data_IF_826791478222
#
_entry.id   IF_826791478222
#
_cell.length_a   1.000
_cell.length_b   1.000
_cell.length_c   1.000
_cell.angle_alpha   90.00
_cell.angle_beta   90.00
_cell.angle_gamma   90.00
#
_symmetry.space_group_name_H-M   'P 1'
#
loop_
_entity.id
_entity.type
_entity.pdbx_description
1 polymer ?
#
# COMPACT_ATOMS: atom_id res chain seq x y z
N UNK A 1 12.96 6.95 -11.25
CA UNK A 1 14.27 6.92 -10.64
C UNK A 1 13.57 6.61 -9.38
N UNK A 2 14.12 5.09 -8.57
CA UNK A 2 13.18 4.61 -7.94
C UNK A 2 13.73 5.34 -6.19
N UNK A 3 12.74 6.49 -6.00
CA UNK A 3 12.60 7.44 -4.44
C UNK A 3 12.84 5.95 -3.56
N UNK A 4 13.59 5.70 -2.60
CA UNK A 4 13.75 5.08 -1.71
C UNK A 4 12.47 5.59 -0.44
N UNK A 5 12.56 4.75 0.62
CA UNK A 5 10.75 4.77 1.04
C UNK A 5 11.30 6.29 2.00
N UNK A 6 12.52 6.04 2.41
CA UNK A 6 13.54 7.00 2.87
C UNK A 6 13.25 8.65 2.63
N UNK A 7 13.96 8.93 0.92
CA UNK A 7 13.36 10.21 0.68
C UNK A 7 11.63 10.85 -0.17
N UNK A 8 10.83 9.66 0.33
CA UNK A 8 9.72 10.03 0.13
C UNK A 8 9.24 10.75 1.42
N UNK A 9 9.46 9.92 2.36
CA UNK A 9 9.37 10.39 3.89
C UNK A 9 10.14 11.37 3.94
N UNK A 10 11.13 11.64 3.95
CA UNK A 10 11.95 12.96 3.94
C UNK A 10 11.00 15.00 3.21
N UNK A 11 11.17 14.00 1.81
CA UNK A 11 10.36 14.74 0.86
C UNK A 11 9.10 15.23 1.51
N UNK A 12 8.38 14.59 2.06
CA UNK A 12 7.22 15.01 2.87
C UNK A 12 7.36 15.56 4.30
N UNK A 13 8.49 15.56 4.51
CA UNK A 13 8.52 16.50 5.86
C UNK A 13 8.40 15.20 6.72
N UNK A 14 7.91 14.31 6.76
CA UNK A 14 7.87 13.47 8.01
C UNK A 14 9.63 12.90 8.24
N UNK A 15 9.50 12.65 10.05
CA UNK A 15 10.84 12.05 10.54
C UNK A 15 10.80 10.85 10.81
N UNK A 16 11.69 9.81 10.47
CA UNK A 16 11.45 8.35 11.26
C UNK A 16 11.38 8.21 12.59
N UNK A 17 10.84 7.45 13.36
CA UNK A 17 10.91 7.45 14.80
C UNK A 17 10.98 6.17 14.87
N UNK A 18 12.18 5.57 15.86
CA UNK A 18 12.55 4.06 16.23
C UNK A 18 11.13 3.75 16.91
N UNK A 19 10.68 2.71 16.78
CA UNK A 19 9.44 1.92 17.50
C UNK A 19 10.11 1.48 18.74
N UNK A 20 9.79 1.76 19.40
CA UNK A 20 9.58 1.19 20.71
C UNK A 20 9.67 -0.86 21.00
N UNK A 21 10.25 -1.22 21.34
CA UNK A 21 10.26 -2.95 21.24
C UNK A 21 8.64 -3.13 22.14
N UNK A 22 8.08 -3.95 21.41
CA UNK A 22 6.44 -4.12 22.03
C UNK A 22 6.98 -5.44 22.08
N UNK A 23 6.77 -5.85 23.78
CA UNK A 23 6.89 -7.55 23.89
C UNK A 23 6.20 -8.25 22.55
N UNK A 24 6.59 -9.32 22.93
CA UNK A 24 5.79 -10.58 22.05
C UNK A 24 5.06 -10.87 22.78
N UNK A 25 3.96 -11.05 21.44
CA UNK A 25 2.83 -11.39 22.58
C UNK A 25 2.02 -13.23 21.59
N UNK A 26 1.91 -14.05 21.75
CA UNK A 26 1.01 -14.77 20.55
C UNK A 26 0.05 -14.35 20.05
N UNK A 27 -0.89 -14.18 20.69
CA UNK A 27 -1.90 -12.82 19.80
C UNK A 27 -1.72 -12.26 18.61
N UNK A 28 -0.34 -11.50 18.67
CA UNK A 28 -0.06 -10.94 17.97
C UNK A 28 0.75 -11.47 16.52
N UNK A 29 1.10 -12.61 16.78
CA UNK A 29 1.44 -13.66 15.83
C UNK A 29 -0.06 -14.08 15.12
N UNK A 30 -1.19 -14.34 16.24
CA UNK A 30 -2.18 -15.64 15.49
C UNK A 30 -2.89 -14.39 14.40
N UNK A 31 -3.17 -13.00 14.64
CA UNK A 31 -4.00 -12.10 14.34
C UNK A 31 -2.88 -11.53 12.89
N UNK A 32 -1.82 -11.33 13.09
CA UNK A 32 -0.68 -10.64 11.99
C UNK A 32 -1.49 -10.48 10.70
N UNK A 33 -2.51 -9.84 10.37
CA UNK A 33 -2.85 -9.26 8.88
C UNK A 33 -1.71 -9.24 8.00
N UNK A 34 -0.51 -8.31 8.58
CA UNK A 34 0.79 -8.11 7.43
C UNK A 34 1.16 -9.47 6.57
N UNK A 35 1.32 -10.31 7.38
CA UNK A 35 1.48 -11.58 6.77
C UNK A 35 0.35 -12.35 5.89
N UNK A 36 -0.62 -11.97 5.45
CA UNK A 36 -1.49 -12.25 4.41
C UNK A 36 -0.96 -11.24 3.14
N UNK A 37 -0.42 -10.44 3.91
CA UNK A 37 0.31 -9.37 2.64
C UNK A 37 1.09 -9.99 1.32
N UNK A 38 0.33 -10.33 0.19
CA UNK A 38 1.80 -10.60 -0.70
C UNK A 38 2.39 -9.76 -1.76
N UNK A 39 3.51 -9.80 -2.09
CA UNK A 39 4.31 -8.59 -2.49
C UNK A 39 3.73 -8.77 -4.11
N UNK A 40 3.55 -7.44 -4.93
CA UNK A 40 2.90 -7.45 -6.12
C UNK A 40 4.39 -6.79 -7.00
N UNK A 41 5.43 -7.06 -7.18
CA UNK A 41 6.55 -6.04 -7.79
C UNK A 41 6.06 -5.77 -9.17
N UNK A 42 5.37 -6.00 -10.17
CA UNK A 42 4.62 -5.26 -11.15
C UNK A 42 4.03 -4.19 -10.85
N UNK A 43 3.88 -3.52 -10.05
CA UNK A 43 3.23 -2.25 -9.38
C UNK A 43 3.73 -1.84 -8.02
N UNK A 44 5.69 -2.33 -7.75
CA UNK A 44 6.24 -2.15 -6.88
C UNK A 44 5.23 -2.22 -5.22
N UNK A 45 4.25 -3.16 -4.43
CA UNK A 45 3.67 -3.73 -4.03
C UNK A 45 4.58 -4.34 -3.15
N UNK A 46 4.98 -3.71 -1.76
CA UNK A 46 6.05 -4.33 -0.71
C UNK A 46 5.09 -3.99 0.34
N UNK A 47 5.46 -5.28 1.53
CA UNK A 47 4.85 -5.04 2.64
C UNK A 47 5.15 -5.33 3.41
N UNK A 48 5.39 -4.96 5.12
CA UNK A 48 6.37 -5.62 6.08
C UNK A 48 5.65 -6.87 6.33
N UNK A 49 6.12 -7.88 6.86
CA UNK A 49 5.50 -9.15 6.83
C UNK A 49 5.32 -8.93 8.72
N UNK A 50 5.73 -9.03 9.17
CA UNK A 50 5.57 -8.58 10.72
C UNK A 50 5.39 -7.16 11.58
N UNK A 51 4.52 -7.37 12.33
CA UNK A 51 4.40 -5.91 12.79
C UNK A 51 5.10 -4.78 14.06
N UNK A 52 6.37 -5.37 14.07
CA UNK A 52 7.50 -5.10 14.92
C UNK A 52 8.34 -4.17 13.97
N UNK A 53 8.23 -4.65 12.71
CA UNK A 53 8.92 -4.12 11.57
C UNK A 53 8.20 -2.52 10.42
N UNK A 54 7.52 -2.11 11.41
CA UNK A 54 6.45 -0.75 11.44
C UNK A 54 7.33 -0.04 11.86
N UNK A 55 7.17 1.06 11.22
CA UNK A 55 8.14 2.19 10.94
C UNK A 55 7.26 3.48 11.43
N UNK A 56 7.41 4.06 12.60
CA UNK A 56 6.64 5.50 12.91
C UNK A 56 6.81 6.55 12.08
N UNK A 57 6.02 6.97 11.47
CA UNK A 57 6.57 8.43 10.60
C UNK A 57 5.71 9.82 11.54
N UNK A 58 6.48 10.64 11.88
CA UNK A 58 5.90 11.95 12.67
C UNK A 58 6.04 12.69 11.94
N UNK A 59 5.01 14.17 11.83
CA UNK A 59 5.48 14.94 11.47
C UNK A 59 3.95 15.87 12.14
N UNK A 60 4.68 16.79 12.73
CA UNK A 60 4.39 18.09 13.62
C UNK A 60 3.08 17.72 14.43
N UNK A 61 1.54 17.22 14.75
CA UNK A 61 1.06 16.70 15.28
C UNK A 61 0.42 15.27 15.19
N UNK A 62 0.94 15.12 13.48
CA UNK A 62 0.30 13.86 13.19
C UNK A 62 1.47 12.90 13.20
N UNK A 63 0.49 11.27 13.50
CA UNK A 63 1.41 10.05 13.67
C UNK A 63 0.94 8.97 12.68
N UNK A 64 1.85 8.53 12.22
CA UNK A 64 1.52 7.50 11.23
C UNK A 64 2.32 5.72 11.10
N UNK A 65 1.75 4.76 11.10
CA UNK A 65 3.06 3.91 11.02
C UNK A 65 2.94 3.22 9.68
N UNK A 66 4.25 3.50 9.20
CA UNK A 66 4.22 2.59 7.60
C UNK A 66 4.29 0.86 7.58
N UNK A 67 3.72 0.95 6.68
CA UNK A 67 3.80 -0.86 6.77
C UNK A 67 3.75 -1.26 4.86
N UNK A 68 3.79 -0.85 4.22
CA UNK A 68 4.40 -0.90 2.59
C UNK A 68 3.75 0.34 1.67
N UNK A 69 4.39 -0.22 0.58
CA UNK A 69 4.35 0.84 -0.58
C UNK A 69 3.97 0.44 -2.08
N UNK A 70 3.69 1.48 -2.71
CA UNK A 70 3.30 0.66 -3.98
C UNK A 70 4.18 1.52 -5.35
N UNK A 71 4.13 1.73 -6.45
CA UNK A 71 4.33 2.69 -7.76
C UNK A 71 3.71 4.21 -7.13
N UNK A 72 2.74 4.05 -6.67
CA UNK A 72 2.02 5.44 -6.27
C UNK A 72 2.51 6.10 -4.94
N UNK A 73 3.11 5.37 -4.06
CA UNK A 73 3.46 6.12 -2.85
C UNK A 73 3.34 5.06 -1.45
N UNK A 74 3.63 5.35 -0.57
CA UNK A 74 3.82 5.26 0.48
C UNK A 74 1.99 4.44 1.60
N UNK A 75 2.06 3.32 2.15
CA UNK A 75 1.03 2.34 2.78
C UNK A 75 1.31 3.07 4.17
N UNK A 76 0.52 3.34 4.73
CA UNK A 76 0.38 4.11 6.34
C UNK A 76 -0.87 4.11 7.35
N UNK A 77 -0.49 3.48 8.42
CA UNK A 77 -2.03 3.63 9.19
C UNK A 77 -1.74 4.76 10.23
N UNK A 78 -3.12 5.23 9.99
CA UNK A 78 -3.12 6.44 11.11
C UNK A 78 -3.50 6.46 12.56
N UNK A 79 -3.94 7.52 13.34
CA UNK A 79 -3.91 7.51 14.74
C UNK A 79 -5.42 6.31 14.93
N UNK A 80 -6.24 6.64 14.39
CA UNK A 80 -7.48 5.93 14.20
C UNK A 80 -7.78 4.52 13.79
N UNK A 81 -6.83 3.83 13.42
CA UNK A 81 -6.59 2.76 12.59
C UNK A 81 -6.80 2.78 11.14
N UNK A 82 -7.11 4.10 10.05
CA UNK A 82 -7.47 3.87 9.20
C UNK A 82 -6.16 3.97 8.06
N UNK A 83 -6.16 3.15 6.73
CA UNK A 83 -5.23 3.41 5.83
C UNK A 83 -5.12 4.18 5.01
N UNK A 84 -3.94 5.39 4.57
CA UNK A 84 -3.85 6.43 4.05
C UNK A 84 -2.65 5.64 2.82
N UNK A 85 -2.68 6.31 2.05
CA UNK A 85 -1.53 6.46 0.59
C UNK A 85 -0.93 8.01 1.10
N UNK A 86 0.22 7.86 1.16
CA UNK A 86 1.26 8.86 1.68
C UNK A 86 1.64 9.14 -0.58
N UNK A 87 1.21 10.18 -1.14
CA UNK A 87 1.55 9.84 -2.49
C UNK A 87 2.40 10.65 -2.65
N UNK A 88 3.85 9.53 -3.35
CA UNK A 88 4.75 10.00 -4.34
C UNK A 88 4.42 11.20 -5.35
N UNK A 89 5.72 11.28 -5.99
CA UNK A 89 5.15 12.17 -7.78
C UNK A 89 3.91 11.88 -8.41
N UNK A 90 4.42 10.42 -8.64
CA UNK A 90 3.13 9.50 -9.64
C UNK A 90 1.54 9.53 -9.04
N UNK A 91 1.89 9.59 -8.09
CA UNK A 91 0.81 9.27 -7.07
C UNK A 91 -0.20 11.19 -6.95
N UNK A 92 0.64 12.09 -6.91
CA UNK A 92 0.48 13.36 -6.69
C UNK A 92 0.01 13.97 -8.13
N UNK A 93 0.19 13.13 -9.04
CA UNK A 93 -0.12 13.47 -10.73
C UNK A 93 -1.44 13.08 -10.83
N UNK A 94 -1.61 11.49 -10.64
CA UNK A 94 -2.95 10.65 -10.51
C UNK A 94 -4.30 11.49 -9.53
N UNK A 95 -3.76 11.77 -8.28
CA UNK A 95 -4.89 12.03 -7.28
C UNK A 95 -4.63 13.50 -6.99
N UNK A 96 -3.75 14.21 -7.47
CA UNK A 96 -4.30 15.63 -6.72
C UNK A 96 -4.03 16.24 -5.59
N UNK A 97 -3.38 14.82 -4.94
CA UNK A 97 -3.81 15.04 -3.60
C UNK A 97 -2.38 14.52 -2.77
N UNK A 98 -2.08 14.78 -1.40
CA UNK A 98 -0.31 14.52 -1.21
C UNK A 98 -0.89 13.05 -0.41
N UNK A 99 -1.95 13.11 0.18
CA UNK A 99 -2.77 11.87 0.78
C UNK A 99 -3.88 11.54 0.64
N UNK A 100 -4.01 10.40 0.52
CA UNK A 100 -5.64 9.85 -0.13
C UNK A 100 -5.71 8.38 1.09
N UNK A 101 -6.84 8.36 1.32
CA UNK A 101 -7.75 7.62 2.28
C UNK A 101 -8.18 6.28 1.26
N UNK A 102 -7.81 5.16 2.24
CA UNK A 102 -7.93 4.01 0.77
C UNK A 102 -8.79 2.67 1.53
N UNK A 103 -8.77 2.72 3.63
CA UNK A 103 -9.39 1.76 3.76
C UNK A 103 -9.61 2.56 5.02
N UNK A 104 -11.03 1.89 6.04
CA UNK A 104 -10.97 2.34 7.23
C UNK A 104 -10.16 1.40 8.22
N UNK A 105 -9.61 0.58 7.51
CA UNK A 105 -8.72 -0.62 8.79
C UNK A 105 -7.84 -1.11 7.85
N UNK A 106 -6.92 -1.68 8.50
CA UNK A 106 -5.83 -2.90 8.32
C UNK A 106 -6.40 -4.20 7.58
N UNK A 107 -7.50 -4.64 8.27
CA UNK A 107 -8.66 -5.86 7.79
C UNK A 107 -9.15 -5.11 6.95
N UNK A 108 -9.88 -4.44 6.23
CA UNK A 108 -10.35 -3.89 5.02
C UNK A 108 -9.23 -3.81 3.84
N UNK A 109 -8.27 -2.71 4.47
CA UNK A 109 -6.98 -3.00 2.98
C UNK A 109 -6.69 -4.17 3.18
N UNK A 110 -6.67 -5.40 4.08
CA UNK A 110 -5.88 -7.05 3.44
C UNK A 110 -7.07 -7.91 2.64
N UNK A 111 -8.38 -7.58 2.56
CA UNK A 111 -9.57 -7.84 2.61
C UNK A 111 -9.67 -7.37 0.84
N UNK A 112 -9.85 -5.93 0.83
CA UNK A 112 -9.30 -5.55 -0.53
C UNK A 112 -8.69 -5.55 -1.26
N UNK A 113 -7.17 -5.97 -0.73
CA UNK A 113 -6.16 -6.10 -1.73
C UNK A 113 -6.10 -7.65 -2.13
N UNK A 114 -6.25 -8.56 -1.36
CA UNK A 114 -6.63 -9.77 -1.26
C UNK A 114 -7.81 -9.95 -3.14
N UNK A 115 -8.65 -9.22 -3.05
CA UNK A 115 -9.48 -9.10 -3.95
C UNK A 115 -8.80 -8.37 -5.04
N UNK A 116 -7.89 -7.71 -5.20
CA UNK A 116 -7.76 -6.73 -6.47
C UNK A 116 -6.81 -7.92 -6.74
N UNK A 117 -5.63 -8.84 -6.00
CA UNK A 117 -4.91 -9.70 -6.69
C UNK A 117 -5.18 -10.77 -7.39
N UNK A 118 -7.04 -11.75 -6.90
CA UNK A 118 -7.80 -12.35 -7.05
C UNK A 118 -8.23 -11.75 -8.59
N UNK A 119 -8.23 -10.62 -9.00
CA UNK A 119 -8.62 -10.10 -9.79
C UNK A 119 -7.81 -10.07 -10.94
N UNK A 120 -6.62 -10.13 -10.87
CA UNK A 120 -5.34 -10.07 -11.42
C UNK A 120 -5.06 -11.46 -11.95
N UNK A 121 -5.00 -12.50 -10.93
CA UNK A 121 -4.98 -13.98 -11.39
C UNK A 121 -6.28 -14.39 -12.34
N UNK A 122 -7.56 -13.62 -12.42
CA UNK A 122 -8.50 -13.50 -12.83
C UNK A 122 -8.20 -13.81 -14.48
N UNK A 123 -7.65 -12.33 -14.67
CA UNK A 123 -6.96 -11.69 -15.86
C UNK A 123 -6.11 -12.73 -16.62
N UNK A 124 -4.81 -13.32 -15.71
CA UNK A 124 -4.20 -13.66 -16.05
C UNK A 124 -4.35 -15.62 -16.59
N UNK A 125 -5.60 -15.68 -15.92
CA UNK A 125 -6.45 -17.23 -16.46
C UNK A 125 -6.59 -17.25 -17.92
N UNK A 126 -7.20 -16.00 -18.48
CA UNK A 126 -7.61 -15.77 -19.79
C UNK A 126 -6.66 -14.94 -20.53
N UNK A 127 -5.35 -15.38 -20.53
CA UNK A 127 -4.26 -14.60 -21.10
C UNK A 127 -4.40 -14.57 -22.51
N UNK A 128 -4.55 -13.59 -23.24
CA UNK A 128 -4.64 -12.71 -24.82
C UNK A 128 -6.35 -13.44 -25.52
N UNK A 129 -6.73 -14.24 -24.43
CA UNK A 129 -8.19 -14.92 -24.76
C UNK A 129 -9.08 -13.93 -24.26
N UNK A 130 -9.33 -13.18 -22.99
CA UNK A 130 -9.41 -12.25 -22.75
C UNK A 130 -10.27 -10.66 -23.48
N UNK A 131 -11.99 -10.56 -23.34
CA UNK A 131 -12.58 -10.09 -24.40
C UNK A 131 -12.76 -8.91 -23.21
N UNK A 132 -13.25 -7.47 -23.81
CA UNK A 132 -12.95 -6.15 -23.17
C UNK A 132 -13.96 -5.81 -22.24
N UNK A 133 -15.15 -6.70 -22.29
CA UNK A 133 -16.40 -6.57 -21.67
C UNK A 133 -16.25 -8.02 -20.05
N UNK A 134 -15.14 -8.72 -20.19
CA UNK A 134 -15.05 -9.35 -19.13
C UNK A 134 -13.54 -8.47 -18.35
N UNK A 135 -12.73 -7.73 -18.70
CA UNK A 135 -11.72 -7.11 -18.07
C UNK A 135 -13.01 -6.27 -17.32
N UNK A 136 -13.71 -5.32 -17.72
CA UNK A 136 -14.76 -4.58 -17.63
C UNK A 136 -15.75 -5.19 -16.17
N UNK A 137 -16.20 -6.59 -16.71
CA UNK A 137 -16.59 -7.19 -15.58
C UNK A 137 -15.43 -7.44 -14.11
N UNK A 138 -14.77 -7.66 -14.58
CA UNK A 138 -13.47 -7.97 -13.25
C UNK A 138 -13.81 -6.48 -12.74
N UNK A 139 -12.67 -5.64 -13.31
CA UNK A 139 -13.12 -4.04 -12.65
C UNK A 139 -14.11 -3.73 -11.62
N UNK A 140 -15.49 -4.04 -12.42
CA UNK A 140 -16.68 -3.62 -12.16
C UNK A 140 -16.90 -4.11 -10.38
N UNK A 141 -16.91 -5.61 -10.49
CA UNK A 141 -16.95 -6.43 -9.38
C UNK A 141 -15.43 -6.00 -8.06
N UNK A 142 -14.43 -5.84 -8.75
CA UNK A 142 -13.31 -5.20 -7.56
C UNK A 142 -14.24 -4.16 -6.75
N UNK A 143 -14.45 -2.94 -7.48
CA UNK A 143 -14.60 -1.83 -7.20
C UNK A 143 -16.25 -2.11 -6.38
N UNK A 144 -17.36 -2.90 -6.57
CA UNK A 144 -18.39 -3.39 -5.77
C UNK A 144 -18.07 -3.92 -4.46
N UNK A 145 -17.35 -4.75 -4.68
CA UNK A 145 -16.56 -5.94 -3.29
C UNK A 145 -15.87 -5.03 -2.66
N UNK A 146 -15.02 -4.42 -3.15
CA UNK A 146 -14.01 -3.59 -2.34
C UNK A 146 -15.11 -2.16 -1.69
N UNK A 147 -16.01 -1.64 -2.21
CA UNK A 147 -17.00 -0.81 -1.59
C UNK A 147 -17.85 -1.51 -0.41
N UNK A 148 -18.44 -2.73 -0.69
CA UNK A 148 -19.29 -3.46 0.62
C UNK A 148 -18.58 -3.90 1.37
N UNK A 149 -16.90 -3.29 1.58
CA UNK A 149 -16.65 -3.76 2.14
C UNK A 149 -16.40 -2.46 3.66
N UNK A 150 -16.63 -1.59 3.11
CA UNK A 150 -16.24 -0.04 4.16
C UNK A 150 -17.55 -0.43 4.78
N UNK A 151 -17.74 0.31 5.92
CA UNK A 151 -18.87 0.51 6.95
C UNK A 151 -20.27 1.94 6.57
N UNK A 152 -19.17 2.78 5.63
CA UNK A 152 -19.84 3.92 4.81
C UNK A 152 -20.01 3.89 3.16
N UNK A 153 -21.23 3.91 2.68
CA UNK A 153 -21.58 3.72 1.38
C UNK A 153 -21.29 4.92 0.43
N UNK A 154 -21.09 5.74 1.28
CA UNK A 154 -20.77 7.30 0.90
C UNK A 154 -19.20 8.04 0.71
N UNK A 155 -18.27 6.57 1.31
CA UNK A 155 -16.91 7.53 1.04
C UNK A 155 -16.36 7.19 -0.29
N UNK A 156 -15.92 8.08 -0.94
CA UNK A 156 -15.10 8.24 -2.02
C UNK A 156 -13.98 6.96 -1.80
N UNK A 157 -13.18 6.29 -2.65
CA UNK A 157 -12.32 5.22 -2.63
C UNK A 157 -11.27 5.17 -3.58
N UNK A 158 -10.86 6.71 -3.81
CA UNK A 158 -10.13 7.34 -4.98
C UNK A 158 -8.93 6.42 -5.22
N UNK A 159 -8.22 5.41 -4.19
CA UNK A 159 -7.32 4.77 -4.93
C UNK A 159 -7.56 3.70 -5.03
N UNK A 160 -8.51 2.61 -5.09
CA UNK A 160 -9.32 1.36 -5.45
C UNK A 160 -10.07 1.83 -6.92
N UNK A 161 -10.63 2.94 -6.94
CA UNK A 161 -11.27 3.15 -8.05
C UNK A 161 -9.96 3.55 -9.33
N UNK A 162 -8.94 3.87 -8.36
CA UNK A 162 -7.42 4.15 -10.03
C UNK A 162 -6.86 2.61 -9.95
N UNK A 163 -7.02 1.35 -9.09
CA UNK A 163 -6.40 0.68 -9.14
C UNK A 163 -7.87 -0.39 -10.55
N UNK A 164 -9.19 -0.21 -9.88
CA UNK A 164 -9.95 -0.95 -11.02
C UNK A 164 -9.63 -0.39 -12.61
N UNK A 165 -9.53 1.23 -12.52
CA UNK A 165 -9.14 1.75 -14.02
C UNK A 165 -7.97 1.67 -14.31
N UNK A 166 -6.98 0.56 -13.81
CA UNK A 166 -6.00 -0.21 -14.52
C UNK A 166 -5.92 -1.08 -14.40
N UNK A 167 -7.09 -1.89 -14.41
CA UNK A 167 -7.90 -3.24 -14.72
C UNK A 167 -8.12 -3.37 -15.99
N UNK A 168 -8.96 -1.80 -16.68
CA UNK A 168 -9.66 -1.70 -17.47
C UNK A 168 -8.94 -1.31 -18.72
N UNK A 169 -8.02 -0.65 -18.36
CA UNK A 169 -6.66 -0.09 -19.42
C UNK A 169 -5.23 -1.27 -19.59
N UNK A 170 -5.92 -2.49 -19.13
CA UNK A 170 -5.13 -3.60 -19.28
C UNK A 170 -3.64 -3.07 -18.85
N UNK A 171 -3.32 -2.15 -18.19
CA UNK A 171 -2.24 -1.46 -18.15
C UNK A 171 -0.83 -2.47 -16.63
N UNK A 172 -2.14 -3.46 -16.00
CA UNK A 172 -1.69 -4.38 -14.96
C UNK A 172 -1.40 -5.89 -16.02
N UNK A 173 -1.63 -6.35 -16.41
CA UNK A 173 -1.81 -7.56 -17.23
C UNK A 173 -0.02 -7.90 -17.88
N UNK A 174 -0.29 -6.09 -18.54
CA UNK A 174 0.89 -6.83 -19.97
C UNK A 174 1.99 -5.66 -19.71
N UNK A 175 2.54 -5.46 -18.63
CA UNK A 175 3.46 -4.54 -18.32
C UNK A 175 4.82 -5.19 -17.57
N UNK A 176 5.35 -5.78 -18.74
CA UNK A 176 6.51 -6.87 -17.78
C UNK A 176 8.22 -5.35 -17.76
N UNK A 177 7.71 -4.70 -18.44
CA UNK A 177 9.10 -3.51 -18.69
C UNK A 177 8.82 -2.54 -18.43
N UNK A 178 8.01 -2.14 -17.14
CA UNK A 178 8.02 -0.52 -16.47
C UNK A 178 8.80 -0.59 -15.23
N UNK A 179 8.76 -1.80 -14.26
CA UNK A 179 10.10 -2.10 -13.35
C UNK A 179 11.13 -3.08 -13.12
N UNK A 180 12.25 -2.98 -13.70
CA UNK A 180 13.31 -3.17 -13.77
C UNK A 180 14.25 -3.48 -11.70
N UNK A 181 13.63 -3.91 -11.10
CA UNK A 181 14.34 -4.53 -9.78
C UNK A 181 14.17 -3.73 -8.76
N UNK A 182 12.97 -4.20 -7.72
CA UNK A 182 13.06 -3.35 -6.66
C UNK A 182 13.91 -4.40 -5.40
N UNK A 183 14.80 -3.36 -5.01
CA UNK A 183 15.51 -3.78 -3.62
C UNK A 183 14.98 -3.70 -2.87
N UNK A 184 15.51 -4.17 -1.22
CA UNK A 184 14.46 -4.03 -0.27
C UNK A 184 13.98 -2.47 0.38
N UNK A 185 13.41 -2.71 1.31
CA UNK A 185 13.01 -1.77 2.26
C UNK A 185 14.27 -1.60 3.03
N UNK A 186 15.04 -0.68 2.59
CA UNK A 186 16.24 -0.37 3.80
C UNK A 186 16.52 0.82 3.96
N UNK A 187 15.87 0.58 5.10
CA UNK A 187 16.38 1.59 6.22
C UNK A 187 17.36 1.58 7.13
N UNK A 188 18.31 3.02 6.45
CA UNK A 188 19.42 2.86 7.22
C UNK A 188 19.12 4.04 8.47
N UNK A 189 18.53 3.58 9.84
CA UNK A 189 19.05 4.23 10.93
C UNK A 189 20.54 4.73 11.31
N UNK A 190 20.79 5.79 11.01
CA UNK A 190 22.30 6.67 11.27
C UNK A 190 21.94 6.52 12.62
N UNK A 191 22.60 5.55 13.61
CA UNK A 191 22.93 5.60 14.88
C UNK A 191 23.69 7.05 15.66
N UNK A 192 23.38 7.87 15.71
CA UNK A 192 23.60 9.14 16.39
C UNK A 192 24.40 8.89 17.90
N UNK A 193 25.80 8.48 17.32
CA UNK A 193 26.42 8.22 18.86
C UNK A 193 26.81 9.49 19.10
N UNK A 194 25.58 10.08 20.40
CA UNK A 194 26.08 11.15 21.22
C UNK A 194 26.52 9.91 22.76
N UNK A 195 27.57 9.81 22.71
CA UNK A 195 28.19 9.65 23.35
C UNK A 195 29.54 10.30 24.10
N UNK A 196 28.75 11.32 24.91
CA UNK A 196 29.63 12.43 25.69
C UNK A 196 30.14 11.14 26.58
N UNK A 197 31.77 11.18 26.74
CA UNK A 197 32.49 11.90 28.20
C UNK A 197 33.95 11.12 27.09
#
# INVERSE_FOLDING_TARGET
MTVTINELVKELGFCLVPTEEKPFSLDVVRFNFFAYLEDYSKMGFSFVKVARDLVELRKEQESYRLFGQCFLGAFVIGEEEQVFLLCNQEGREVFQEARVYVNSSLHTFVSSYSLFLSGIFLLKAKFYEIEQDEVEEIAANLKNQVLALEKSLEQELPFWEHMAYLIEDDGIVLRDDLFPNNRMLEVEIEKSNHGKS
#
